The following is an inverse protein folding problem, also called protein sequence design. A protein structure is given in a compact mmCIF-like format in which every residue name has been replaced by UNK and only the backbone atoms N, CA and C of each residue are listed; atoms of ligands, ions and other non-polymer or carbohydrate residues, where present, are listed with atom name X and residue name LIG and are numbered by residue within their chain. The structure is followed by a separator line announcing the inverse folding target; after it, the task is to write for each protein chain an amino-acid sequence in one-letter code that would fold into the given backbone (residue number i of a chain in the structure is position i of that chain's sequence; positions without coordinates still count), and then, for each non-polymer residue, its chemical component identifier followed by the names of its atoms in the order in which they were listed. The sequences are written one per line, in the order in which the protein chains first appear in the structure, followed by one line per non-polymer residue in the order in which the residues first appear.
data_IF_828297857429
#
_entry.id   IF_828297857429
#
_cell.length_a   1.000
_cell.length_b   1.000
_cell.length_c   1.000
_cell.angle_alpha   90.00
_cell.angle_beta   90.00
_cell.angle_gamma   90.00
#
_symmetry.space_group_name_H-M   'P 1'
#
loop_
_entity.id
_entity.type
_entity.pdbx_description
1 polymer ?
#
# COMPACT_ATOMS: atom_id res chain seq x y z
N UNK A 1 -23.11 -43.50 -13.66
CA UNK A 1 -23.45 -42.64 -14.37
C UNK A 1 -22.37 -41.57 -13.99
N UNK A 2 -21.03 -41.34 -15.59
CA UNK A 2 -20.33 -40.45 -14.65
C UNK A 2 -20.89 -39.07 -14.70
N UNK A 3 -20.37 -38.54 -13.66
CA UNK A 3 -21.04 -36.97 -14.03
C UNK A 3 -19.66 -36.23 -15.18
N UNK A 4 -19.91 -35.69 -16.03
CA UNK A 4 -18.89 -35.16 -16.42
C UNK A 4 -18.06 -33.98 -16.31
N UNK A 5 -16.72 -34.16 -15.70
CA UNK A 5 -16.33 -33.62 -14.77
C UNK A 5 -15.91 -31.99 -15.52
N UNK A 6 -16.77 -31.04 -15.08
CA UNK A 6 -16.68 -29.10 -15.17
C UNK A 6 -15.58 -29.37 -15.68
N UNK A 7 -14.67 -28.96 -16.50
CA UNK A 7 -13.01 -28.25 -16.63
C UNK A 7 -13.86 -27.01 -16.46
N UNK A 8 -13.10 -26.70 -15.48
CA UNK A 8 -13.05 -25.27 -15.15
C UNK A 8 -12.27 -24.43 -15.76
N UNK A 9 -11.65 -23.32 -16.19
CA UNK A 9 -10.68 -22.64 -16.86
C UNK A 9 -10.91 -20.66 -16.58
N UNK A 10 -10.06 -20.41 -16.10
CA UNK A 10 -9.71 -18.62 -16.13
C UNK A 10 -9.17 -18.66 -17.06
N UNK A 11 -9.73 -17.19 -17.54
CA UNK A 11 -8.98 -16.87 -18.51
C UNK A 11 -9.31 -14.87 -18.49
N UNK A 12 -8.72 -14.23 -19.25
CA UNK A 12 -8.98 -12.73 -19.50
C UNK A 12 -10.40 -12.76 -20.27
N UNK A 13 -11.12 -11.84 -20.46
CA UNK A 13 -12.61 -11.61 -20.48
C UNK A 13 -12.39 -11.28 -22.08
N UNK A 14 -13.10 -12.30 -22.60
CA UNK A 14 -13.79 -11.73 -24.22
C UNK A 14 -14.78 -10.75 -24.32
N UNK A 15 -15.21 -9.89 -25.42
CA UNK A 15 -16.37 -9.39 -25.41
C UNK A 15 -17.41 -10.28 -25.47
N UNK A 16 -17.73 -11.12 -26.11
CA UNK A 16 -19.02 -11.98 -25.47
C UNK A 16 -19.18 -12.49 -24.21
N UNK A 17 -18.50 -12.45 -23.54
CA UNK A 17 -18.45 -12.91 -21.82
C UNK A 17 -19.12 -11.81 -20.92
N UNK A 18 -19.17 -10.21 -21.23
CA UNK A 18 -19.16 -9.22 -21.15
C UNK A 18 -21.01 -9.35 -20.16
N UNK A 19 -21.64 -9.89 -21.21
CA UNK A 19 -23.05 -9.73 -21.00
C UNK A 19 -23.19 -10.49 -20.21
N UNK A 20 -22.71 -11.64 -19.79
CA UNK A 20 -23.01 -12.53 -18.70
C UNK A 20 -22.24 -12.36 -17.24
N UNK A 21 -21.70 -11.10 -17.02
CA UNK A 21 -21.52 -10.55 -15.54
C UNK A 21 -22.12 -10.26 -14.96
N UNK A 22 -23.49 -9.38 -14.97
CA UNK A 22 -24.32 -8.70 -14.34
C UNK A 22 -25.21 -9.47 -13.90
N UNK A 23 -25.62 -10.74 -14.63
CA UNK A 23 -26.19 -12.27 -13.75
C UNK A 23 -25.58 -13.35 -12.59
N UNK A 24 -24.31 -12.85 -12.98
CA UNK A 24 -23.27 -13.48 -11.80
C UNK A 24 -23.13 -12.56 -10.81
N UNK A 25 -23.44 -11.56 -10.85
CA UNK A 25 -23.21 -10.27 -9.64
C UNK A 25 -24.82 -10.27 -8.84
N UNK A 26 -25.48 -10.24 -9.66
CA UNK A 26 -27.07 -10.33 -8.89
C UNK A 26 -27.01 -11.66 -8.39
N UNK A 27 -26.56 -12.58 -8.58
CA UNK A 27 -26.89 -13.94 -7.80
C UNK A 27 -25.98 -14.35 -6.79
N UNK A 28 -24.28 -13.47 -6.81
CA UNK A 28 -23.66 -13.69 -5.65
C UNK A 28 -23.89 -12.46 -4.49
N UNK A 29 -24.31 -11.72 -5.33
CA UNK A 29 -25.06 -10.54 -4.06
C UNK A 29 -26.40 -11.58 -3.13
N UNK A 30 -26.52 -11.97 -3.46
CA UNK A 30 -28.06 -12.75 -2.46
C UNK A 30 -27.45 -13.73 -1.23
N UNK A 31 -25.93 -13.87 -1.35
CA UNK A 31 -24.83 -14.20 -0.25
C UNK A 31 -24.75 -13.03 1.17
N UNK A 32 -25.34 -11.80 0.58
CA UNK A 32 -24.86 -11.08 1.30
C UNK A 32 -25.69 -10.38 1.55
N UNK A 33 -26.88 -10.95 1.52
CA UNK A 33 -28.35 -10.61 2.71
C UNK A 33 -28.43 -10.52 3.90
N UNK A 34 -28.81 -9.97 4.37
CA UNK A 34 -28.04 -9.76 5.92
C UNK A 34 -27.67 -8.72 6.18
N UNK A 35 -26.24 -8.56 5.09
CA UNK A 35 -24.71 -7.78 5.54
C UNK A 35 -24.65 -6.65 4.60
N UNK A 36 -25.29 -6.48 4.10
CA UNK A 36 -25.23 -5.20 3.11
C UNK A 36 -26.79 -4.81 2.34
N UNK A 37 -26.83 -3.24 2.52
CA UNK A 37 -27.88 -2.65 2.24
C UNK A 37 -28.41 -3.45 1.06
N UNK A 38 -30.10 -3.21 0.92
CA UNK A 38 -30.70 -3.85 -0.35
C UNK A 38 -30.38 -3.09 -1.39
N UNK A 39 -30.32 -1.78 -1.90
CA UNK A 39 -29.66 -1.07 -2.61
C UNK A 39 -28.26 -1.17 -3.58
N UNK A 40 -27.66 -2.20 -2.72
CA UNK A 40 -25.84 -2.45 -3.01
C UNK A 40 -26.54 -3.80 -3.55
N UNK A 41 -26.81 -4.47 -3.15
CA UNK A 41 -27.47 -6.17 -3.75
C UNK A 41 -27.97 -5.80 -5.14
N UNK A 42 -28.49 -4.95 -5.56
CA UNK A 42 -29.23 -4.85 -6.74
C UNK A 42 -28.51 -3.99 -7.70
N UNK A 43 -27.29 -3.19 -7.35
CA UNK A 43 -26.43 -2.94 -8.27
C UNK A 43 -25.40 -3.73 -8.96
N UNK A 44 -25.04 -3.19 -10.28
CA UNK A 44 -24.56 -4.69 -11.37
C UNK A 44 -23.80 -3.09 -11.74
N UNK A 45 -22.50 -3.76 -11.85
CA UNK A 45 -21.17 -3.07 -12.70
C UNK A 45 -21.61 -2.72 -14.02
N UNK A 46 -21.44 -1.22 -14.50
CA UNK A 46 -22.02 -0.68 -15.64
C UNK A 46 -21.16 -1.52 -16.76
N UNK A 47 -22.57 -1.68 -17.86
CA UNK A 47 -21.70 -2.58 -19.08
C UNK A 47 -20.55 -1.73 -20.01
N UNK A 48 -20.37 -0.46 -19.44
CA UNK A 48 -19.26 0.37 -20.43
C UNK A 48 -18.23 0.45 -19.76
N UNK A 49 -18.12 0.16 -18.18
CA UNK A 49 -17.37 -0.02 -17.18
C UNK A 49 -16.22 -1.24 -17.58
N UNK A 50 -17.21 -2.55 -17.47
CA UNK A 50 -16.70 -4.25 -17.85
C UNK A 50 -16.22 -3.98 -19.11
N UNK A 51 -16.49 -3.14 -20.07
CA UNK A 51 -16.03 -3.45 -21.58
C UNK A 51 -14.51 -2.50 -21.51
N UNK A 52 -14.71 -1.10 -20.63
CA UNK A 52 -13.66 -0.32 -21.04
C UNK A 52 -12.58 -1.42 -20.15
N UNK A 53 -12.31 -2.38 -19.01
CA UNK A 53 -11.68 -3.23 -18.05
C UNK A 53 -11.32 -4.18 -19.30
N UNK A 54 -12.30 -4.54 -20.05
CA UNK A 54 -12.37 -5.76 -21.23
C UNK A 54 -11.14 -5.47 -22.06
N UNK A 55 -11.05 -4.10 -22.23
CA UNK A 55 -10.12 -3.81 -23.23
C UNK A 55 -8.75 -3.64 -22.73
N UNK A 56 -8.62 -3.22 -21.92
CA UNK A 56 -7.81 -3.22 -21.17
C UNK A 56 -6.97 -4.10 -20.39
N UNK A 57 -7.40 -5.36 -20.75
CA UNK A 57 -6.99 -6.39 -19.69
C UNK A 57 -7.14 -6.33 -18.45
N UNK A 58 -8.10 -6.06 -17.38
CA UNK A 58 -8.62 -5.67 -16.42
C UNK A 58 -9.47 -6.43 -15.45
N UNK A 59 -10.12 -7.57 -16.70
CA UNK A 59 -10.98 -8.40 -16.51
C UNK A 59 -11.04 -9.80 -16.66
N UNK A 60 -11.22 -10.74 -16.11
CA UNK A 60 -11.29 -12.32 -15.71
C UNK A 60 -12.35 -12.73 -15.71
N UNK A 61 -12.68 -14.22 -16.28
CA UNK A 61 -13.68 -14.71 -16.20
C UNK A 61 -13.35 -16.22 -16.03
N UNK A 62 -14.28 -17.00 -14.97
CA UNK A 62 -14.09 -18.42 -14.55
C UNK A 62 -15.23 -19.00 -15.60
N UNK A 63 -14.55 -20.12 -16.42
CA UNK A 63 -15.85 -20.28 -17.40
C UNK A 63 -15.94 -21.87 -16.71
N UNK A 64 -17.00 -21.88 -17.36
CA UNK A 64 -17.39 -23.70 -17.28
C UNK A 64 -17.44 -24.07 -18.58
N UNK A 65 -17.30 -25.06 -19.49
CA UNK A 65 -16.97 -24.78 -20.67
C UNK A 65 -16.66 -23.64 -21.20
N UNK A 66 -17.66 -23.16 -21.95
CA UNK A 66 -17.68 -21.94 -22.86
C UNK A 66 -18.19 -20.38 -22.23
N UNK A 67 -19.10 -21.25 -21.16
CA UNK A 67 -19.73 -19.59 -19.85
C UNK A 67 -19.53 -19.46 -19.17
N UNK A 68 -19.29 -18.23 -19.07
CA UNK A 68 -18.37 -17.73 -17.73
C UNK A 68 -19.63 -17.54 -16.35
N UNK A 69 -19.11 -18.23 -15.58
CA UNK A 69 -19.98 -18.70 -13.90
C UNK A 69 -19.05 -18.30 -13.09
N UNK A 70 -18.40 -17.11 -13.04
CA UNK A 70 -17.40 -15.61 -12.38
C UNK A 70 -16.67 -15.30 -12.77
N UNK A 71 -16.61 -14.00 -12.53
CA UNK A 71 -15.36 -13.22 -13.01
C UNK A 71 -14.64 -12.10 -11.72
N UNK A 72 -13.27 -11.79 -11.51
CA UNK A 72 -12.77 -10.56 -11.68
C UNK A 72 -12.59 -9.22 -12.03
N UNK A 73 -12.46 -8.48 -11.16
CA UNK A 73 -12.74 -6.85 -12.34
C UNK A 73 -11.57 -5.99 -11.41
N UNK A 74 -10.84 -5.51 -12.35
CA UNK A 74 -9.51 -4.52 -11.28
C UNK A 74 -9.35 -3.18 -11.75
N UNK A 75 -9.51 -2.22 -10.80
CA UNK A 75 -9.15 -1.08 -11.37
C UNK A 75 -7.57 -0.51 -10.73
N UNK A 76 -6.90 0.30 -11.72
CA UNK A 76 -5.68 0.81 -11.40
C UNK A 76 -6.31 2.40 -10.56
N UNK A 77 -6.35 2.36 -9.18
CA UNK A 77 -5.82 3.30 -8.03
C UNK A 77 -4.93 4.46 -8.69
N UNK A 78 -4.10 4.00 -8.69
CA UNK A 78 -2.52 4.68 -8.66
C UNK A 78 -1.90 3.78 -9.86
N UNK A 79 -1.13 4.39 -10.88
CA UNK A 79 -0.02 3.66 -11.92
C UNK A 79 0.32 2.26 -11.61
N UNK A 80 1.24 2.31 -10.56
CA UNK A 80 1.37 0.81 -9.68
C UNK A 80 0.56 0.04 -8.29
N UNK A 81 -0.49 0.73 -8.57
CA UNK A 81 -1.79 0.11 -7.23
C UNK A 81 -2.42 -0.25 -7.54
N UNK A 82 -2.76 -1.43 -7.94
CA UNK A 82 -4.12 -2.51 -8.75
C UNK A 82 -5.14 -2.69 -7.28
N UNK A 83 -6.08 -2.85 -7.49
CA UNK A 83 -7.40 -2.46 -6.30
C UNK A 83 -8.27 -3.94 -7.49
N UNK A 84 -8.66 -4.82 -6.49
CA UNK A 84 -9.60 -5.62 -7.20
C UNK A 84 -11.04 -5.18 -6.70
N UNK A 85 -11.44 -4.69 -7.66
CA UNK A 85 -13.00 -3.87 -7.23
C UNK A 85 -13.89 -4.65 -7.12
N UNK A 86 -13.97 -5.66 -8.09
CA UNK A 86 -14.69 -6.89 -7.71
C UNK A 86 -14.95 -8.10 -8.09
N UNK A 87 -15.28 -9.02 -7.19
CA UNK A 87 -14.92 -10.95 -7.54
C UNK A 87 -16.20 -11.39 -6.98
N UNK A 88 -16.71 -12.06 -7.97
CA UNK A 88 -17.97 -12.75 -7.76
C UNK A 88 -18.08 -14.24 -8.61
N UNK A 89 -18.25 -15.13 -7.81
CA UNK A 89 -18.37 -16.73 -8.44
C UNK A 89 -20.13 -17.28 -8.57
N UNK A 90 -20.50 -17.55 -9.76
CA UNK A 90 -22.29 -17.59 -9.33
C UNK A 90 -22.36 -18.94 -8.21
N UNK A 91 -23.06 -18.49 -6.84
CA UNK A 91 -23.90 -19.99 -6.05
C UNK A 91 -23.29 -21.44 -6.48
N UNK A 92 -23.93 -21.33 -7.65
CA UNK A 92 -24.46 -22.58 -7.91
C UNK A 92 -22.81 -23.70 -8.37
N UNK A 93 -21.76 -22.94 -8.77
CA UNK A 93 -20.38 -22.87 -9.18
C UNK A 93 -19.34 -22.55 -7.68
N UNK A 94 -19.93 -22.27 -6.68
CA UNK A 94 -19.36 -22.38 -5.34
C UNK A 94 -18.40 -23.20 -4.70
N UNK A 95 -17.88 -22.63 -3.74
CA UNK A 95 -16.86 -23.90 -3.21
C UNK A 95 -16.18 -25.06 -4.18
N UNK A 96 -14.92 -24.41 -5.04
CA UNK A 96 -14.70 -25.15 -6.02
C UNK A 96 -13.46 -24.16 -6.36
N UNK A 97 -12.92 -23.68 -5.94
CA UNK A 97 -11.90 -23.00 -5.61
C UNK A 97 -11.91 -21.86 -6.72
N UNK A 98 -13.05 -21.20 -7.29
CA UNK A 98 -13.10 -20.38 -8.53
C UNK A 98 -12.76 -19.21 -8.08
N UNK A 99 -12.95 -18.56 -6.85
CA UNK A 99 -12.22 -17.48 -6.46
C UNK A 99 -10.99 -17.38 -6.36
N UNK A 100 -10.09 -18.22 -5.55
CA UNK A 100 -9.34 -18.66 -5.29
C UNK A 100 -8.33 -18.22 -6.66
N UNK A 101 -8.65 -18.74 -7.66
CA UNK A 101 -7.95 -18.81 -9.19
C UNK A 101 -8.45 -17.57 -9.47
N UNK A 102 -9.12 -16.75 -9.60
CA UNK A 102 -9.28 -15.42 -10.34
C UNK A 102 -8.46 -14.77 -9.21
N UNK A 103 -8.36 -14.51 -7.96
CA UNK A 103 -7.35 -13.79 -7.18
C UNK A 103 -6.08 -13.92 -7.64
N UNK A 104 -5.68 -15.35 -7.84
CA UNK A 104 -4.45 -15.50 -7.88
C UNK A 104 -4.43 -15.18 -9.21
N UNK A 105 -5.34 -14.47 -10.99
CA UNK A 105 -5.13 -14.54 -11.72
C UNK A 105 -5.04 -12.57 -11.79
N UNK A 106 -5.15 -12.20 -10.83
CA UNK A 106 -5.17 -10.77 -10.72
C UNK A 106 -3.82 -10.54 -10.26
N UNK A 107 -3.41 -11.20 -9.12
CA UNK A 107 -2.16 -11.21 -8.85
C UNK A 107 -0.73 -11.22 -9.37
N UNK A 108 -0.77 -12.62 -10.19
CA UNK A 108 -0.49 -12.38 -11.12
C UNK A 108 -0.13 -12.02 -12.23
N UNK A 109 -0.95 -11.25 -12.71
CA UNK A 109 -1.19 -9.76 -13.22
C UNK A 109 -0.71 -8.74 -13.28
N UNK A 110 -0.83 -8.34 -11.84
CA UNK A 110 -0.46 -7.43 -11.13
C UNK A 110 1.21 -7.27 -11.14
N UNK A 111 1.45 -8.43 -10.38
CA UNK A 111 3.45 -8.91 -11.01
C UNK A 111 3.59 -9.02 -12.64
N UNK A 112 2.88 -8.91 -13.01
CA UNK A 112 3.54 -9.08 -14.61
C UNK A 112 4.04 -7.38 -15.10
N UNK A 113 2.99 -6.84 -14.21
CA UNK A 113 2.69 -5.16 -14.85
C UNK A 113 3.51 -4.58 -13.68
N UNK A 114 4.39 -5.35 -12.76
CA UNK A 114 5.59 -4.38 -11.78
C UNK A 114 4.41 -3.66 -11.13
N UNK A 115 3.22 -3.98 -10.62
CA UNK A 115 2.46 -3.38 -9.41
C UNK A 115 2.81 -4.02 -8.86
N UNK A 116 3.11 -2.62 -7.16
CA UNK A 116 3.45 -3.24 -6.15
C UNK A 116 3.12 -3.83 -5.06
N UNK A 117 1.41 -3.75 -5.59
CA UNK A 117 0.39 -4.49 -4.47
C UNK A 117 -0.87 -4.73 -5.36
N UNK A 118 -2.14 -5.39 -4.61
CA UNK A 118 -3.14 -5.32 -4.74
C UNK A 118 -3.86 -5.45 -3.55
N UNK A 119 -4.92 -4.50 -3.71
CA UNK A 119 -5.89 -3.90 -3.01
C UNK A 119 -7.24 -4.26 -3.16
N UNK A 120 -8.08 -4.38 -1.67
CA UNK A 120 -9.12 -4.97 -2.17
C UNK A 120 -9.88 -4.16 -0.93
N UNK A 121 -11.31 -3.94 -0.50
CA UNK A 121 -12.39 -3.74 0.36
C UNK A 121 -13.10 -4.75 0.50
N UNK A 122 -13.30 -5.76 1.79
CA UNK A 122 -14.07 -6.46 1.76
C UNK A 122 -15.12 -6.48 3.07
N UNK A 123 -16.06 -7.54 3.63
CA UNK A 123 -16.51 -7.32 4.86
C UNK A 123 -15.38 -8.16 5.73
N UNK A 124 -15.40 -7.18 6.87
CA UNK A 124 -14.70 -8.04 8.27
C UNK A 124 -15.33 -9.25 8.75
N UNK A 125 -16.42 -9.28 8.78
CA UNK A 125 -17.47 -10.43 10.07
C UNK A 125 -17.99 -11.30 9.14
N UNK A 126 -17.94 -11.53 7.71
CA UNK A 126 -18.14 -12.43 6.67
C UNK A 126 -17.68 -13.57 6.44
N UNK A 127 -17.63 -14.60 6.96
CA UNK A 127 -16.86 -15.86 7.07
C UNK A 127 -16.08 -16.47 6.11
N UNK A 128 -16.65 -15.83 4.66
CA UNK A 128 -15.92 -16.46 3.46
C UNK A 128 -15.47 -15.03 2.58
N UNK A 129 -15.49 -13.94 3.11
CA UNK A 129 -15.18 -12.18 2.98
C UNK A 129 -13.52 -12.33 3.17
N UNK A 130 -12.90 -11.46 4.65
CA UNK A 130 -11.53 -11.57 5.15
C UNK A 130 -11.15 -12.70 5.68
N UNK A 131 -11.58 -13.63 6.05
CA UNK A 131 -11.01 -14.74 6.02
C UNK A 131 -10.20 -15.54 4.99
N UNK A 132 -10.67 -15.22 3.46
CA UNK A 132 -10.58 -15.81 2.78
C UNK A 132 -9.14 -15.34 1.85
N UNK A 133 -9.77 -14.24 1.47
CA UNK A 133 -8.36 -13.15 1.53
C UNK A 133 -7.23 -13.44 2.07
N UNK A 134 -7.05 -13.28 3.70
CA UNK A 134 -6.23 -13.89 4.44
C UNK A 134 -5.63 -14.90 4.06
N UNK A 135 -6.25 -15.95 3.86
CA UNK A 135 -5.35 -17.17 3.61
C UNK A 135 -4.48 -17.02 2.13
N UNK A 136 -4.90 -16.33 1.51
CA UNK A 136 -4.52 -15.68 -0.06
C UNK A 136 -3.22 -14.63 0.06
N UNK A 137 -2.88 -14.86 1.55
CA UNK A 137 -1.63 -13.70 1.58
C UNK A 137 -1.97 -12.41 1.58
N UNK A 138 -2.99 -11.85 1.65
CA UNK A 138 -3.92 -10.48 1.94
C UNK A 138 -3.98 -10.12 3.63
N UNK A 139 -3.19 -8.72 3.71
CA UNK A 139 -3.02 -8.40 5.18
C UNK A 139 -4.56 -7.52 5.25
N UNK A 140 -5.02 -6.99 6.49
CA UNK A 140 -5.39 -5.61 6.83
C UNK A 140 -4.67 -4.65 6.65
N UNK A 141 -4.91 -3.49 5.95
CA UNK A 141 -4.64 -1.62 6.05
C UNK A 141 -5.05 -1.72 7.42
N UNK A 142 -4.00 -0.82 8.08
CA UNK A 142 -5.17 0.16 9.21
C UNK A 142 -5.08 1.01 8.79
N UNK A 143 -6.12 2.05 9.14
CA UNK A 143 -7.12 3.59 8.45
C UNK A 143 -6.10 4.29 8.21
N UNK A 144 -5.13 4.22 9.16
CA UNK A 144 -3.96 5.58 9.29
C UNK A 144 -3.08 5.07 8.13
N UNK A 145 -3.13 4.39 7.13
CA UNK A 145 -2.51 3.80 6.33
C UNK A 145 -2.70 3.70 5.04
N UNK A 146 -4.18 4.02 4.75
CA UNK A 146 -4.69 4.49 3.58
C UNK A 146 -4.05 5.43 2.63
N UNK A 147 -3.36 5.03 1.65
CA UNK A 147 -3.14 5.70 0.47
C UNK A 147 -4.64 6.66 0.14
N UNK A 148 -4.67 8.07 -0.63
CA UNK A 148 -5.67 9.11 -0.85
C UNK A 148 -6.20 8.38 -1.70
N UNK A 149 -6.19 7.74 -3.02
CA UNK A 149 -7.38 6.92 -3.28
C UNK A 149 -8.06 5.54 -3.25
N UNK A 150 -7.32 5.33 -2.30
CA UNK A 150 -7.75 4.18 -0.92
C UNK A 150 -9.29 4.67 0.08
N UNK A 151 -8.76 6.06 0.04
CA UNK A 151 -9.72 6.91 1.28
C UNK A 151 -11.12 7.38 0.24
N UNK A 152 -10.60 7.48 -0.93
CA UNK A 152 -12.03 7.52 -1.40
C UNK A 152 -13.04 6.43 -1.63
N UNK A 153 -12.22 5.72 -2.11
CA UNK A 153 -13.16 4.07 -2.45
C UNK A 153 -13.71 3.90 -1.28
N UNK A 154 -12.79 4.13 -0.03
CA UNK A 154 -13.92 3.66 1.05
C UNK A 154 -15.27 4.81 1.70
N UNK A 155 -14.63 6.04 1.02
CA UNK A 155 -15.54 6.66 1.28
C UNK A 155 -16.83 7.11 0.20
N UNK A 156 -16.69 6.20 -0.85
CA UNK A 156 -17.85 6.31 -2.07
C UNK A 156 -18.41 4.57 -1.38
N UNK A 157 -17.73 3.87 -1.10
CA UNK A 157 -18.39 2.26 -0.56
C UNK A 157 -19.28 3.25 1.04
N UNK A 158 -19.06 3.95 1.56
CA UNK A 158 -19.86 4.70 2.66
C UNK A 158 -21.05 5.57 2.12
N UNK A 159 -20.79 6.02 0.88
CA UNK A 159 -22.19 6.83 0.23
C UNK A 159 -22.59 6.10 -0.23
N UNK A 160 -22.86 4.89 -0.12
CA UNK A 160 -23.86 4.08 -1.28
C UNK A 160 -24.09 3.23 0.02
N UNK A 161 -24.05 3.43 1.42
CA UNK A 161 -24.54 2.63 2.78
C UNK A 161 -23.96 1.90 3.33
N UNK A 162 -22.82 1.41 2.50
CA UNK A 162 -21.60 0.41 3.34
C UNK A 162 -21.06 0.94 4.63
N UNK A 163 -21.43 0.11 5.36
CA UNK A 163 -20.90 0.71 7.21
C UNK A 163 -19.51 0.10 7.14
N UNK A 164 -19.07 1.25 7.58
CA UNK A 164 -16.77 1.57 7.66
C UNK A 164 -16.41 0.70 8.91
N UNK A 165 -17.67 0.29 9.89
CA UNK A 165 -17.21 -0.49 10.52
C UNK A 165 -16.96 -2.27 10.69
N UNK A 166 -17.95 -2.17 9.71
CA UNK A 166 -17.83 -3.83 8.85
C UNK A 166 -17.10 -4.14 7.90
N UNK A 167 -16.62 -2.94 7.46
CA UNK A 167 -15.29 -2.96 6.19
C UNK A 167 -14.14 -2.87 6.25
N UNK A 168 -13.03 -3.83 5.69
CA UNK A 168 -11.73 -3.78 6.03
C UNK A 168 -10.84 -3.29 4.76
N UNK A 169 -10.38 -2.72 3.99
CA UNK A 169 -8.95 -2.70 3.63
C UNK A 169 -7.82 -4.01 3.83
N UNK A 170 -7.85 -4.16 2.36
CA UNK A 170 -6.78 -5.60 2.37
C UNK A 170 -5.92 -5.27 1.46
N UNK A 171 -4.67 -5.35 1.50
CA UNK A 171 -3.13 -5.51 1.03
C UNK A 171 -2.59 -7.12 0.57
N UNK A 172 -2.08 -6.97 -1.12
CA UNK A 172 -1.30 -8.26 -0.92
C UNK A 172 0.03 -7.93 -1.47
N UNK A 173 0.88 -8.13 -1.10
CA UNK A 173 2.29 -7.30 -1.35
C UNK A 173 2.41 -8.39 -2.89
N UNK A 174 3.35 -7.80 -4.23
CA UNK A 174 3.26 -8.80 -4.97
C UNK A 174 5.22 -9.23 -4.81
N UNK A 175 5.54 -10.19 -4.49
CA UNK A 175 6.87 -11.06 -3.81
C UNK A 175 7.85 -10.79 -5.23
N UNK A 176 8.79 -10.35 -4.58
CA UNK A 176 10.05 -9.72 -5.21
C UNK A 176 10.08 -8.48 -6.18
N UNK A 177 8.92 -7.74 -5.75
CA UNK A 177 8.61 -6.47 -5.81
C UNK A 177 8.55 -5.43 -4.81
N UNK A 178 9.11 -6.23 -3.35
CA UNK A 178 9.20 -5.37 -2.20
C UNK A 178 10.35 -4.20 -2.29
N UNK A 179 10.35 -3.12 -1.65
CA UNK A 179 11.10 -1.70 -2.40
C UNK A 179 12.19 -2.55 -1.15
N UNK A 180 13.62 -2.37 -1.28
CA UNK A 180 14.68 -2.27 -1.25
C UNK A 180 15.71 -1.66 -0.67
N UNK A 181 16.37 -1.58 0.52
CA UNK A 181 17.16 -0.78 0.84
C UNK A 181 18.95 -1.09 0.25
N UNK A 182 19.60 -0.16 -0.20
CA UNK A 182 20.76 0.01 -0.72
C UNK A 182 21.57 0.94 -0.53
N UNK A 183 22.89 1.12 -0.43
CA UNK A 183 23.59 2.15 -0.38
C UNK A 183 23.52 3.37 -1.23
N UNK A 184 23.09 4.71 -1.13
CA UNK A 184 22.85 5.64 -1.84
C UNK A 184 24.48 5.70 -3.23
N UNK A 185 24.23 6.10 -3.59
CA UNK A 185 25.19 6.70 -5.25
C UNK A 185 25.17 7.97 -5.40
N UNK A 186 26.36 8.39 -5.97
CA UNK A 186 26.44 9.53 -6.16
C UNK A 186 25.34 10.14 -7.28
N UNK A 187 24.40 9.38 -8.16
CA UNK A 187 23.76 9.03 -9.08
C UNK A 187 22.26 9.34 -8.30
N UNK A 188 22.36 8.81 -7.12
CA UNK A 188 21.39 9.22 -6.66
C UNK A 188 20.96 10.54 -6.03
N UNK A 189 21.58 11.17 -5.16
CA UNK A 189 21.67 12.63 -4.97
C UNK A 189 20.94 13.50 -5.18
N UNK A 190 20.50 13.78 -6.28
CA UNK A 190 19.64 15.05 -6.93
C UNK A 190 18.40 14.28 -6.71
N UNK A 191 17.88 13.16 -7.05
CA UNK A 191 16.48 12.30 -6.27
C UNK A 191 16.19 12.76 -5.26
N UNK A 192 17.50 11.99 -4.36
CA UNK A 192 17.62 12.70 -2.52
C UNK A 192 17.14 14.08 -2.34
N UNK A 193 17.82 14.78 -2.57
CA UNK A 193 17.20 16.11 -2.47
C UNK A 193 16.06 16.53 -2.88
N UNK A 194 15.56 16.26 -4.17
CA UNK A 194 13.98 16.12 -4.58
C UNK A 194 12.96 15.42 -3.68
N UNK A 195 13.49 14.48 -3.17
CA UNK A 195 12.55 13.54 -2.22
C UNK A 195 12.25 14.21 -0.77
N UNK A 196 14.02 14.82 -0.30
CA UNK A 196 13.88 15.07 1.08
C UNK A 196 13.35 16.70 0.84
N UNK A 197 13.07 17.78 -0.20
CA UNK A 197 12.39 18.80 -0.16
C UNK A 197 10.84 18.54 -0.26
N UNK A 198 10.53 17.53 -1.05
CA UNK A 198 9.02 16.77 -0.68
C UNK A 198 8.08 16.80 0.64
N UNK A 199 9.40 16.04 1.18
CA UNK A 199 8.97 15.55 2.31
C UNK A 199 8.64 16.34 3.79
N UNK A 200 9.82 17.31 3.38
CA UNK A 200 9.72 18.35 4.27
C UNK A 200 8.43 19.40 4.27
N UNK A 201 8.36 19.51 2.76
CA UNK A 201 7.13 20.24 2.59
C UNK A 201 5.85 19.69 3.57
N UNK A 202 5.35 18.60 3.22
CA UNK A 202 4.55 17.68 3.60
C UNK A 202 4.83 17.52 5.17
N UNK A 203 5.89 17.68 5.89
CA UNK A 203 5.60 17.06 7.13
C UNK A 203 6.12 18.09 8.14
N UNK A 204 6.95 19.07 7.72
CA UNK A 204 7.59 20.77 8.58
C UNK A 204 6.97 21.75 8.27
N UNK A 205 5.34 21.76 8.55
CA UNK A 205 4.90 23.05 8.78
C UNK A 205 5.26 24.31 9.50
N UNK A 206 6.08 23.95 10.37
CA UNK A 206 6.70 25.31 11.57
C UNK A 206 7.74 25.71 10.30
N UNK A 207 8.01 25.42 9.20
CA UNK A 207 9.17 26.18 8.51
C UNK A 207 8.40 26.40 7.44
N UNK A 208 8.84 28.03 7.00
CA UNK A 208 8.73 28.67 5.65
C UNK A 208 9.84 27.51 4.25
N UNK A 209 8.78 28.28 3.39
CA UNK A 209 9.65 28.30 1.92
C UNK A 209 10.80 28.69 1.75
N UNK A 210 10.96 30.15 2.29
CA UNK A 210 12.68 30.52 2.35
C UNK A 210 13.71 29.76 3.33
N UNK A 211 13.19 28.86 4.17
CA UNK A 211 13.94 27.84 5.30
C UNK A 211 14.24 27.03 3.91
N UNK A 212 13.45 26.41 4.20
CA UNK A 212 13.22 24.98 2.88
C UNK A 212 14.38 25.73 1.84
N UNK A 213 14.18 26.53 1.13
CA UNK A 213 14.81 27.02 0.27
C UNK A 213 16.90 27.80 0.77
N UNK A 214 16.40 28.09 2.10
CA UNK A 214 18.03 27.95 2.39
C UNK A 214 18.58 26.25 2.98
N UNK A 215 17.83 25.78 3.30
CA UNK A 215 18.20 24.47 3.79
C UNK A 215 18.89 24.05 2.35
N UNK A 216 18.17 23.74 1.40
CA UNK A 216 18.20 22.97 0.39
C UNK A 216 20.05 22.67 -0.39
N UNK A 217 21.04 23.96 -0.38
CA UNK A 217 22.28 23.61 -0.78
C UNK A 217 22.91 22.61 0.57
N UNK A 218 22.38 23.04 1.54
CA UNK A 218 23.48 22.40 3.06
C UNK A 218 23.09 20.91 3.10
N UNK A 219 22.09 20.63 2.70
CA UNK A 219 21.33 18.95 2.22
C UNK A 219 21.99 18.17 1.13
N UNK A 220 22.18 18.93 -0.12
CA UNK A 220 22.57 18.82 -1.26
C UNK A 220 24.39 18.47 -0.71
N UNK A 221 25.16 19.53 -0.10
CA UNK A 221 26.61 19.19 0.18
C UNK A 221 26.47 18.19 1.28
N UNK A 222 25.71 18.08 2.59
CA UNK A 222 26.04 16.67 3.43
C UNK A 222 25.39 15.56 2.74
N UNK A 223 24.54 15.43 1.78
CA UNK A 223 24.44 13.82 0.87
C UNK A 223 25.27 13.65 0.44
N UNK A 224 26.19 14.44 -0.29
CA UNK A 224 27.73 14.31 -0.71
C UNK A 224 28.96 14.33 0.37
N UNK A 225 28.76 14.50 1.22
CA UNK A 225 29.69 14.56 2.27
C UNK A 225 30.05 12.66 3.01
N UNK A 226 31.07 12.10 2.62
CA UNK A 226 31.39 10.96 3.32
C UNK A 226 30.96 10.68 4.74
N UNK A 227 30.96 11.43 5.69
CA UNK A 227 30.91 11.87 7.31
C UNK A 227 28.88 11.02 7.62
N UNK A 228 28.18 10.93 6.82
CA UNK A 228 27.06 10.16 6.96
C UNK A 228 26.75 9.19 6.16
N UNK A 229 26.85 7.84 6.15
CA UNK A 229 26.22 6.57 5.58
C UNK A 229 24.68 6.79 5.05
N UNK A 230 24.75 7.00 3.63
CA UNK A 230 23.33 7.15 2.98
C UNK A 230 23.14 5.85 2.48
N UNK A 231 21.73 4.86 2.57
CA UNK A 231 20.71 4.31 2.12
C UNK A 231 19.35 4.91 1.45
N UNK A 232 19.38 4.58 0.39
CA UNK A 232 17.94 4.56 -0.21
C UNK A 232 17.03 3.75 -0.28
N UNK A 233 15.79 3.77 -0.29
CA UNK A 233 14.59 2.93 -0.02
C UNK A 233 14.21 2.86 -2.04
N UNK A 234 14.50 1.89 -2.27
CA UNK A 234 14.31 1.97 -3.99
C UNK A 234 13.23 0.99 -4.41
N UNK A 235 12.46 0.93 -4.82
CA UNK A 235 10.95 0.12 -5.58
C UNK A 235 11.58 -1.13 -6.19
N UNK A 236 10.97 -1.49 -6.53
CA UNK A 236 11.52 -2.89 -7.72
C UNK A 236 11.64 -2.26 -8.94
N UNK A 237 10.69 -1.28 -9.47
CA UNK A 237 10.97 -0.06 -10.88
C UNK A 237 12.14 0.50 -10.39
N UNK A 238 13.12 0.85 -9.60
CA UNK A 238 14.07 1.79 -9.67
C UNK A 238 13.40 2.86 -8.94
N UNK A 239 12.31 3.15 -8.94
CA UNK A 239 12.02 4.64 -8.29
C UNK A 239 12.69 4.46 -6.59
N UNK A 240 13.33 5.54 -6.29
CA UNK A 240 13.08 6.47 -4.76
C UNK A 240 12.22 7.06 -4.06
N UNK A 241 12.09 5.97 -2.84
CA UNK A 241 11.08 5.98 -2.12
C UNK A 241 11.05 7.05 -0.83
N UNK A 242 12.27 6.26 -0.69
CA UNK A 242 12.45 6.77 0.98
C UNK A 242 14.30 7.22 0.84
N UNK A 243 14.76 7.73 1.80
CA UNK A 243 16.23 7.62 2.46
C UNK A 243 16.60 7.68 3.73
N UNK A 244 17.65 6.98 4.50
CA UNK A 244 18.38 6.98 5.39
C UNK A 244 19.82 7.35 5.22
N UNK A 245 20.02 8.38 6.47
CA UNK A 245 21.32 9.12 7.03
C UNK A 245 21.40 8.27 8.49
N UNK A 246 22.60 7.41 8.24
CA UNK A 246 22.90 6.87 9.28
C UNK A 246 24.68 6.98 9.87
N UNK A 247 25.23 7.34 11.16
CA UNK A 247 26.29 7.58 11.84
C UNK A 247 26.32 7.37 12.88
N UNK A 248 27.34 7.00 13.68
CA UNK A 248 27.68 6.51 15.23
C UNK A 248 26.22 6.51 15.91
N UNK A 249 25.88 4.86 15.48
CA UNK A 249 24.04 4.65 15.75
C UNK A 249 23.30 5.29 16.28
N UNK A 250 23.26 6.76 15.39
CA UNK A 250 22.28 7.88 15.06
C UNK A 250 21.42 8.00 13.82
N UNK A 251 20.56 7.23 13.72
CA UNK A 251 19.79 8.11 12.45
C UNK A 251 19.60 9.54 11.99
N UNK A 252 20.62 10.28 11.22
CA UNK A 252 20.85 11.45 11.16
C UNK A 252 19.47 11.93 10.37
N UNK A 253 18.91 11.02 9.35
CA UNK A 253 17.85 11.59 8.88
C UNK A 253 16.87 10.46 8.41
N UNK A 254 15.63 10.17 7.96
CA UNK A 254 14.86 9.88 7.82
C UNK A 254 13.91 10.40 6.58
N UNK A 255 13.76 10.37 5.67
CA UNK A 255 12.55 10.82 4.52
C UNK A 255 12.26 9.74 3.80
N UNK A 256 10.85 9.92 3.59
CA UNK A 256 9.87 9.16 2.69
C UNK A 256 8.94 9.92 1.64
N UNK A 257 9.21 9.55 0.72
CA UNK A 257 8.13 10.05 -0.27
C UNK A 257 6.99 10.23 0.37
N UNK A 258 6.22 11.51 0.24
CA UNK A 258 4.82 12.06 0.52
C UNK A 258 3.69 10.64 -0.09
N UNK A 259 3.78 10.24 -1.32
CA UNK A 259 3.33 9.92 -2.28
C UNK A 259 3.17 8.36 -1.59
N UNK A 260 4.10 7.89 -0.64
CA UNK A 260 4.76 6.31 -0.68
C UNK A 260 4.75 6.33 0.86
N UNK A 261 4.33 7.18 1.75
CA UNK A 261 3.72 7.42 3.10
C UNK A 261 2.79 6.65 3.65
N UNK A 262 2.52 5.10 4.60
CA UNK A 262 2.09 4.96 5.40
C UNK A 262 2.02 3.42 4.63
N UNK A 263 3.04 3.26 3.63
CA UNK A 263 3.49 1.49 3.03
C UNK A 263 4.31 0.92 3.84
N UNK A 264 4.78 1.68 5.07
CA UNK A 264 6.01 0.03 5.74
C UNK A 264 7.38 0.94 5.36
N UNK A 265 7.66 2.01 4.60
CA UNK A 265 9.04 2.26 3.96
C UNK A 265 9.84 2.70 5.11
N UNK A 266 9.40 3.75 5.82
CA UNK A 266 10.31 4.29 7.34
C UNK A 266 10.25 3.42 8.04
N UNK A 267 9.69 2.28 8.55
CA UNK A 267 9.70 1.18 9.53
C UNK A 267 10.47 0.28 8.76
N UNK A 268 11.06 -0.24 7.41
CA UNK A 268 12.14 -0.83 6.59
C UNK A 268 13.47 0.08 6.71
N UNK A 269 13.32 1.27 6.66
CA UNK A 269 14.20 1.92 7.12
C UNK A 269 14.95 1.86 8.29
N UNK A 270 13.77 1.89 9.39
CA UNK A 270 14.66 1.52 10.83
C UNK A 270 14.78 0.36 11.20
N UNK A 271 14.42 -0.90 10.62
CA UNK A 271 14.56 -2.00 10.56
C UNK A 271 16.01 -2.02 9.82
N UNK A 272 16.14 -1.45 9.09
CA UNK A 272 17.86 -1.32 8.35
C UNK A 272 18.95 -1.03 9.77
N UNK A 273 18.54 0.48 9.68
CA UNK A 273 19.38 1.48 10.66
C UNK A 273 19.71 0.22 12.13
N UNK A 274 18.75 -0.23 12.31
CA UNK A 274 18.63 -1.22 13.98
C UNK A 274 19.51 -2.30 13.29
N UNK A 275 19.77 -3.25 12.00
CA UNK A 275 20.74 -3.64 12.02
C UNK A 275 22.32 -3.40 11.87
N UNK A 276 22.38 -2.45 11.11
CA UNK A 276 23.54 -1.41 11.48
C UNK A 276 23.93 -0.90 12.57
N UNK A 277 23.42 -0.88 13.71
CA UNK A 277 23.54 -0.51 15.49
C UNK A 277 24.03 -1.71 15.89
N UNK A 278 25.32 -1.54 16.44
CA UNK A 278 26.00 -2.74 17.08
C UNK A 278 24.91 -2.41 18.45
N UNK A 279 24.04 -2.05 18.49
CA UNK A 279 23.51 -1.89 20.57
C UNK A 279 22.16 -0.94 20.03
N UNK A 280 22.02 -0.25 21.01
CA UNK A 280 20.71 1.04 21.38
C UNK A 280 20.77 2.09 19.71
N UNK A 281 19.84 2.20 19.12
CA UNK A 281 19.70 3.32 17.98
C UNK A 281 19.01 4.14 18.59
N UNK A 282 19.54 5.83 18.13
CA UNK A 282 18.85 7.00 18.52
C UNK A 282 18.96 7.95 17.44
N UNK A 283 17.87 8.62 17.64
CA UNK A 283 17.73 9.54 16.55
C UNK A 283 17.11 10.86 17.27
N UNK A 284 17.34 12.01 17.07
CA UNK A 284 16.86 13.30 17.57
C UNK A 284 15.97 13.86 15.96
N UNK A 285 14.68 14.04 16.87
CA UNK A 285 13.62 14.38 16.21
C UNK A 285 12.84 16.17 16.54
N UNK A 286 12.97 16.77 15.28
CA UNK A 286 11.93 18.49 15.96
C UNK A 286 10.73 17.66 16.89
N UNK A 287 10.71 18.32 17.94
CA UNK A 287 9.58 18.20 18.89
C UNK A 287 8.08 19.20 18.00
N UNK A 288 8.27 19.58 17.49
CA UNK A 288 7.09 20.18 16.52
C UNK A 288 6.70 19.44 15.18
N UNK A 289 7.41 18.34 14.49
CA UNK A 289 6.60 16.92 14.30
C UNK A 289 6.23 16.22 14.51
N UNK A 290 5.06 15.85 15.49
CA UNK A 290 4.29 15.61 16.21
C UNK A 290 4.12 14.31 15.59
N UNK A 291 4.01 14.08 13.93
CA UNK A 291 4.04 12.85 13.16
C UNK A 291 5.45 11.78 13.62
N UNK A 292 6.53 12.77 13.18
CA UNK A 292 7.58 11.46 13.50
C UNK A 292 7.97 11.43 15.05
N UNK A 293 7.94 11.90 15.95
CA UNK A 293 7.55 12.01 17.06
C UNK A 293 6.71 10.33 17.23
N UNK A 294 5.22 10.11 17.16
CA UNK A 294 4.57 9.28 17.11
C UNK A 294 5.10 7.94 16.44
N UNK A 295 5.57 8.51 15.24
CA UNK A 295 6.28 7.23 14.58
C UNK A 295 7.40 6.38 14.98
N UNK A 296 8.23 6.76 15.65
CA UNK A 296 9.68 6.78 16.70
C UNK A 296 9.06 6.02 17.55
N UNK A 297 7.91 6.60 18.43
CA UNK A 297 7.35 5.97 19.65
C UNK A 297 7.03 4.95 19.46
N UNK A 298 5.90 4.32 18.27
CA UNK A 298 5.33 3.36 17.93
C UNK A 298 6.66 1.95 17.76
N UNK A 299 7.65 2.86 16.95
CA UNK A 299 8.84 1.65 16.72
C UNK A 299 9.49 1.41 18.36
N UNK A 300 8.83 1.65 19.37
CA UNK A 300 9.72 1.62 20.73
C UNK A 300 10.36 2.41 20.85
N UNK A 301 10.93 3.69 20.52
CA UNK A 301 11.64 4.34 20.85
C UNK A 301 11.03 5.68 22.07
N UNK A 302 11.87 5.82 22.93
CA UNK A 302 11.29 6.58 24.16
C UNK A 302 12.31 8.14 23.94
N UNK A 303 11.80 8.96 24.62
CA UNK A 303 12.55 10.51 25.12
C UNK A 303 13.60 10.13 26.18
N UNK A 304 14.66 10.34 25.87
CA UNK A 304 15.56 10.25 27.12
C UNK A 304 16.87 11.55 27.43
N UNK A 305 15.76 13.13 25.84
CA UNK A 305 16.38 14.08 26.54
C UNK A 305 16.14 15.19 25.46
N UNK A 306 15.99 16.52 25.89
CA UNK A 306 15.88 17.77 25.14
C UNK A 306 16.37 18.34 24.75
N UNK A 307 16.76 19.11 23.41
CA UNK A 307 17.64 20.04 23.17
C UNK A 307 16.59 21.43 22.94
N UNK A 308 16.67 22.69 23.35
CA UNK A 308 16.00 23.79 23.07
C UNK A 308 16.03 24.34 21.49
N UNK A 309 16.97 24.11 20.58
CA UNK A 309 17.68 24.63 19.68
C UNK A 309 18.27 23.33 18.49
N UNK A 310 18.27 23.13 17.67
CA UNK A 310 18.72 22.41 16.59
C UNK A 310 20.16 22.72 16.82
N UNK A 311 20.95 21.84 15.72
CA UNK A 311 22.52 21.47 16.10
C UNK A 311 23.15 22.87 15.27
N UNK A 312 22.61 23.63 14.95
CA UNK A 312 23.16 25.11 13.84
C UNK A 312 22.19 26.00 14.93
N UNK A 313 21.91 25.53 16.44
CA UNK A 313 21.48 26.63 17.46
C UNK A 313 20.00 27.40 16.90
N UNK A 314 19.90 27.13 15.93
CA UNK A 314 18.00 27.81 15.25
C UNK A 314 16.99 27.54 16.55
N UNK A 315 16.15 28.17 16.63
CA UNK A 315 15.22 28.18 17.72
C UNK A 315 13.69 26.88 17.23
N UNK A 316 14.34 25.45 17.01
CA UNK A 316 13.81 24.25 16.89
C UNK A 316 14.28 23.27 17.79
N UNK A 317 13.14 23.37 18.52
CA UNK A 317 14.05 21.96 19.71
C UNK A 317 13.91 20.70 19.27
N UNK A 318 14.60 20.02 19.79
CA UNK A 318 14.63 18.49 19.08
C UNK A 318 14.27 17.76 20.57
N UNK A 319 13.69 16.44 20.25
CA UNK A 319 13.90 15.37 21.43
C UNK A 319 15.02 14.69 21.21
N UNK A 320 15.77 13.98 22.11
CA UNK A 320 16.57 12.85 21.88
C UNK A 320 15.88 11.92 22.11
N UNK A 321 15.64 10.60 21.61
CA UNK A 321 15.13 9.41 21.58
C UNK A 321 15.71 8.16 21.22
N UNK A 322 15.54 7.18 21.75
CA UNK A 322 16.89 5.92 21.87
C UNK A 322 15.52 4.90 21.85
N UNK A 323 16.01 3.48 21.23
CA UNK A 323 15.93 2.30 21.50
C UNK A 323 16.52 1.44 21.69
N UNK A 324 16.31 0.58 22.94
CA UNK A 324 17.26 -0.63 23.26
C UNK A 324 17.46 -1.34 22.16
N UNK A 325 18.71 -2.35 21.78
CA UNK A 325 18.98 -3.36 21.38
C UNK A 325 17.49 -4.55 20.84
N UNK A 326 16.97 -4.96 20.22
CA UNK A 326 16.24 -5.75 20.01
C UNK A 326 16.70 -7.62 21.21
N UNK A 327 15.91 -7.74 21.71
CA UNK A 327 15.73 -8.85 22.52
C UNK A 327 15.61 -9.97 22.06
#
# INVERSE_FOLDING_TARGET
MNHPSHRYEIAPARPRDVPHIAPIELAAARLLVGHAPEAVLEEVTPTEHLRAAQRDGRLWVALSGNVPVGFALVEMLEPDAAHLEEIDVHPDHGRRGLGTHLVRSVCRWAEARGAGAVTLTTFRDVPWNMPFYARLGFEEVDSAHLTPALCEVVADEARRGLDRTQRVVMRWRTPGLEPHVRGARPADHEAMVRLWERSVRATHHFLTERDIEALRPLVAEELASDAIGWWVLESAAGALLGFLGFANQTIEGLFIDPDHRGEGGGSALVAFAQRLAAGSLAVDVNEQNEDAVGFYASLGFSVVGRSPTDASGRPFPLLHMTRGAPR
#
